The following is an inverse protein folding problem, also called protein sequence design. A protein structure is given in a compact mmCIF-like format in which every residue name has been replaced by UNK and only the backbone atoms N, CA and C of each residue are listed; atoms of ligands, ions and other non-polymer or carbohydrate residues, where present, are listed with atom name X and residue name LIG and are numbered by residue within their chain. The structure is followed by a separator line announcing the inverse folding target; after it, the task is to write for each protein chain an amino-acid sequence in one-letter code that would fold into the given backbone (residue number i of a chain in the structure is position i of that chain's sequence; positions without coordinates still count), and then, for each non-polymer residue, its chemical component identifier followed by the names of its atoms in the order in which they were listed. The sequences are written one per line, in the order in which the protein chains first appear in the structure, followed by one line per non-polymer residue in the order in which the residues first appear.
data_IF_161862991027
#
_entry.id   IF_161862991027
#
_cell.length_a   1.000
_cell.length_b   1.000
_cell.length_c   1.000
_cell.angle_alpha   90.00
_cell.angle_beta   90.00
_cell.angle_gamma   90.00
#
_symmetry.space_group_name_H-M   'P 1'
#
loop_
_entity.id
_entity.type
_entity.pdbx_description
1 polymer ?
#
# COMPACT_ATOMS: atom_id res chain seq x y z
N UNK A 1 -7.98 3.97 -11.90
CA UNK A 1 -6.95 3.85 -11.58
C UNK A 1 -6.57 2.39 -11.43
N UNK A 2 -5.54 1.72 -11.65
CA UNK A 2 -5.08 0.88 -11.93
C UNK A 2 -3.55 0.40 -10.87
N UNK A 3 -4.68 -0.70 -9.92
CA UNK A 3 -2.95 -1.28 -9.40
C UNK A 3 -2.32 -2.62 -9.95
N UNK A 4 -1.42 -2.73 -9.67
CA UNK A 4 -0.49 -3.44 -10.38
C UNK A 4 0.03 -4.29 -9.41
N UNK A 5 0.67 -5.55 -9.50
CA UNK A 5 1.56 -6.42 -8.31
C UNK A 5 2.27 -7.13 -9.17
N UNK A 6 3.53 -6.67 -9.05
CA UNK A 6 4.75 -7.37 -9.90
C UNK A 6 5.33 -8.16 -8.83
N UNK A 7 4.54 -10.05 -8.70
CA UNK A 7 5.17 -11.13 -7.81
C UNK A 7 6.55 -10.93 -8.10
N UNK A 8 7.65 -10.75 -9.13
CA UNK A 8 8.92 -11.00 -8.83
C UNK A 8 9.44 -10.38 -7.97
N UNK A 9 9.18 -9.11 -8.10
CA UNK A 9 10.18 -7.74 -7.64
C UNK A 9 9.15 -7.87 -6.25
N UNK A 10 8.10 -8.24 -5.65
CA UNK A 10 7.21 -7.75 -4.68
C UNK A 10 7.34 -6.18 -5.00
N UNK A 11 6.90 -5.72 -5.86
CA UNK A 11 6.58 -4.35 -6.17
C UNK A 11 4.99 -3.94 -6.34
N UNK A 12 4.47 -3.32 -5.73
CA UNK A 12 2.68 -2.62 -6.23
C UNK A 12 2.83 -1.51 -6.99
N UNK A 13 2.63 -1.21 -8.72
CA UNK A 13 2.43 0.13 -9.07
C UNK A 13 1.27 0.56 -9.19
N UNK A 14 0.67 1.97 -9.37
CA UNK A 14 -0.53 2.90 -9.46
C UNK A 14 -0.24 3.70 -10.53
N UNK A 15 -1.33 3.43 -11.29
CA UNK A 15 -0.93 3.77 -13.02
C UNK A 15 -2.40 4.27 -12.71
N UNK A 16 -2.34 5.96 -12.87
CA UNK A 16 -3.55 6.88 -13.46
C UNK A 16 -3.09 6.76 -14.92
N UNK A 17 -4.82 6.73 -14.90
CA UNK A 17 -5.24 6.70 -16.72
C UNK A 17 -5.54 8.12 -17.17
N UNK A 18 -5.96 9.31 -16.32
CA UNK A 18 -6.48 10.59 -16.88
C UNK A 18 -5.57 11.44 -15.71
N UNK A 19 -5.93 12.49 -15.59
CA UNK A 19 -5.55 14.17 -14.73
C UNK A 19 -6.26 13.99 -13.70
N UNK A 20 -7.27 13.45 -13.51
CA UNK A 20 -8.34 13.25 -12.68
C UNK A 20 -7.80 12.48 -11.31
N UNK A 21 -7.63 11.20 -11.72
CA UNK A 21 -6.78 10.16 -11.32
C UNK A 21 -5.44 10.45 -10.49
N UNK A 22 -4.33 11.09 -11.66
CA UNK A 22 -3.69 11.48 -10.77
C UNK A 22 -3.48 12.58 -9.57
N UNK A 23 -4.93 13.39 -9.97
CA UNK A 23 -5.40 14.25 -8.45
C UNK A 23 -5.07 13.53 -7.34
N UNK A 24 -6.10 12.89 -7.44
CA UNK A 24 -6.57 11.57 -6.96
C UNK A 24 -5.58 10.85 -5.92
N UNK A 25 -4.72 10.30 -6.72
CA UNK A 25 -3.05 9.62 -6.25
C UNK A 25 -2.72 10.33 -5.46
N UNK A 26 -2.35 11.22 -5.83
CA UNK A 26 -1.23 12.41 -5.44
C UNK A 26 -2.20 12.47 -4.29
N UNK A 27 -3.74 12.54 -3.75
CA UNK A 27 -4.18 13.50 -2.23
C UNK A 27 -3.98 12.33 -1.69
N UNK A 28 -4.08 10.87 -2.17
CA UNK A 28 -4.32 9.57 -1.03
C UNK A 28 -3.03 8.95 -0.84
N UNK A 29 -1.86 9.83 -1.25
CA UNK A 29 -0.33 8.95 -0.92
C UNK A 29 0.15 8.82 0.19
N UNK A 30 -0.59 9.60 1.37
CA UNK A 30 -0.12 9.88 2.17
C UNK A 30 -1.10 8.74 3.28
N UNK A 31 -2.49 8.54 2.88
CA UNK A 31 -3.50 7.58 3.44
C UNK A 31 -3.14 6.04 2.86
N UNK A 32 -2.54 5.99 1.62
CA UNK A 32 -1.75 4.91 1.33
C UNK A 32 -0.47 4.09 2.01
N UNK A 33 0.56 5.14 2.56
CA UNK A 33 1.49 4.96 3.31
C UNK A 33 1.24 4.74 4.29
N UNK A 34 -0.66 5.15 5.33
CA UNK A 34 -0.29 4.95 6.55
C UNK A 34 -0.96 3.60 6.39
N UNK A 35 -1.91 3.14 5.12
CA UNK A 35 -2.86 1.70 5.63
C UNK A 35 -1.76 0.64 5.70
N UNK A 36 -0.32 1.11 4.31
CA UNK A 36 0.82 0.13 4.40
C UNK A 36 1.56 -0.05 5.65
N UNK A 37 1.97 1.17 6.51
CA UNK A 37 2.15 0.70 7.71
C UNK A 37 1.66 0.38 8.64
N UNK A 38 0.36 0.30 9.16
CA UNK A 38 -0.99 -0.13 9.89
C UNK A 38 -0.90 -1.81 9.67
N UNK A 39 -0.71 -2.01 8.55
CA UNK A 39 -0.94 -3.62 7.72
C UNK A 39 0.56 -3.92 8.54
N UNK A 40 1.59 -3.77 8.59
CA UNK A 40 3.08 -4.39 9.12
C UNK A 40 2.69 -4.14 10.71
N UNK A 41 2.71 -2.74 11.06
CA UNK A 41 2.79 -2.88 12.66
C UNK A 41 1.41 -4.20 13.26
N UNK A 42 0.45 -3.84 12.41
CA UNK A 42 -0.47 -5.49 13.38
C UNK A 42 0.17 -6.60 12.73
N UNK A 43 0.96 -7.58 11.65
CA UNK A 43 1.51 -8.38 11.48
C UNK A 43 2.63 -8.47 12.74
N UNK A 44 3.50 -7.73 12.95
CA UNK A 44 4.87 -7.70 13.94
C UNK A 44 4.25 -7.83 14.90
N UNK A 45 2.78 -6.94 15.53
CA UNK A 45 2.02 -7.30 16.88
C UNK A 45 1.76 -8.80 17.16
N UNK A 46 0.89 -9.35 15.75
CA UNK A 46 0.52 -10.72 15.69
C UNK A 46 1.69 -11.85 15.93
N UNK A 47 2.92 -11.45 14.99
CA UNK A 47 4.03 -12.34 15.07
C UNK A 47 4.66 -12.43 16.81
N UNK A 48 4.57 -11.17 17.84
CA UNK A 48 5.32 -11.52 18.62
C UNK A 48 3.86 -11.60 19.49
N UNK A 49 2.33 -11.87 19.61
CA UNK A 49 2.14 -12.55 20.26
C UNK A 49 1.66 -13.97 20.13
N UNK A 50 2.02 -14.65 18.91
CA UNK A 50 2.26 -16.27 18.71
C UNK A 50 3.65 -16.76 18.98
N UNK A 51 4.56 -15.84 19.14
CA UNK A 51 5.91 -16.48 20.11
C UNK A 51 5.72 -16.79 21.07
N UNK A 52 5.18 -16.76 21.87
CA UNK A 52 4.82 -16.75 23.50
C UNK A 52 4.14 -17.53 24.22
#
# INVERSE_FOLDING_TARGET
MKLNFDSKDGVFTVKAENKEEITQLKMSAMDIANLIVNYFDAEIQEAKVEKK
#
